data_IF_241307244338
#
_entry.id   IF_241307244338
#
_cell.length_a   1.000
_cell.length_b   1.000
_cell.length_c   1.000
_cell.angle_alpha   90.00
_cell.angle_beta   90.00
_cell.angle_gamma   90.00
#
_symmetry.space_group_name_H-M   'P 1'
#
loop_
_entity.id
_entity.type
_entity.pdbx_description
1 polymer ?
#
# COMPACT_ATOMS: atom_id res chain seq x y z
N UNK A 1 -43.60 -19.33 -4.70
CA UNK A 1 -43.60 -18.22 -4.45
C UNK A 1 -42.32 -18.47 -3.34
N UNK A 2 -40.97 -18.89 -3.33
CA UNK A 2 -39.99 -19.32 -2.26
C UNK A 2 -39.87 -17.61 -1.63
N UNK A 3 -39.83 -17.52 -0.75
CA UNK A 3 -40.08 -16.22 0.48
C UNK A 3 -38.24 -16.67 0.38
N UNK A 4 -37.73 -15.48 0.41
CA UNK A 4 -36.44 -14.64 0.32
C UNK A 4 -35.72 -15.51 1.62
N UNK A 5 -34.92 -16.11 1.82
CA UNK A 5 -34.57 -16.87 3.16
C UNK A 5 -33.68 -15.92 3.85
N UNK A 6 -34.59 -15.01 4.88
CA UNK A 6 -33.49 -14.26 5.90
C UNK A 6 -32.61 -14.89 6.67
N UNK A 7 -31.46 -14.38 6.11
CA UNK A 7 -30.56 -14.20 7.19
C UNK A 7 -30.39 -14.01 8.38
N UNK A 8 -30.46 -14.94 9.76
CA UNK A 8 -30.65 -14.55 10.94
C UNK A 8 -30.25 -13.72 11.36
N UNK A 9 -30.61 -12.69 12.06
CA UNK A 9 -29.65 -11.25 12.26
C UNK A 9 -28.94 -11.54 13.39
N UNK A 10 -27.49 -11.39 13.61
CA UNK A 10 -26.88 -12.03 14.55
C UNK A 10 -26.80 -10.75 15.73
N UNK A 11 -26.51 -11.80 16.70
CA UNK A 11 -27.35 -10.65 18.34
C UNK A 11 -26.01 -9.62 17.79
N UNK A 12 -26.60 -8.65 19.00
CA UNK A 12 -25.89 -7.51 19.15
C UNK A 12 -24.55 -7.70 19.61
N UNK A 13 -24.48 -8.54 20.62
CA UNK A 13 -23.47 -8.70 21.21
C UNK A 13 -22.17 -9.59 20.09
N UNK A 14 -22.81 -10.44 19.44
CA UNK A 14 -22.20 -11.22 18.10
C UNK A 14 -21.12 -10.10 16.93
N UNK A 15 -22.16 -9.24 16.69
CA UNK A 15 -21.89 -7.96 15.87
C UNK A 15 -20.88 -7.46 16.57
N UNK A 16 -20.93 -6.62 18.00
CA UNK A 16 -20.38 -5.83 18.34
C UNK A 16 -18.92 -6.97 19.09
N UNK A 17 -18.56 -8.03 19.21
CA UNK A 17 -17.45 -9.00 19.73
C UNK A 17 -17.21 -9.07 18.31
N UNK A 18 -17.54 -9.31 16.55
CA UNK A 18 -16.59 -9.37 15.38
C UNK A 18 -16.20 -7.79 15.19
N UNK A 19 -16.65 -7.09 15.17
CA UNK A 19 -16.33 -5.69 15.31
C UNK A 19 -14.76 -4.85 15.98
N UNK A 20 -14.41 -5.83 16.93
CA UNK A 20 -13.99 -5.29 18.02
C UNK A 20 -12.60 -6.05 17.68
N UNK A 21 -13.01 -6.95 17.29
CA UNK A 21 -11.78 -7.99 17.11
C UNK A 21 -10.94 -7.91 15.58
N UNK A 22 -11.94 -7.30 14.81
CA UNK A 22 -11.87 -6.82 13.18
C UNK A 22 -11.02 -5.69 13.28
N UNK A 23 -11.29 -5.12 14.06
CA UNK A 23 -10.80 -3.39 14.20
C UNK A 23 -9.09 -3.92 14.84
N UNK A 24 -8.80 -4.70 16.05
CA UNK A 24 -7.67 -5.64 16.52
C UNK A 24 -6.79 -5.79 15.22
N UNK A 25 -7.34 -6.66 14.69
CA UNK A 25 -6.85 -7.16 13.14
C UNK A 25 -6.02 -6.66 12.39
N UNK A 26 -6.93 -5.41 12.17
CA UNK A 26 -6.50 -4.17 11.30
C UNK A 26 -5.14 -3.31 12.23
N UNK A 27 -5.48 -3.13 13.30
CA UNK A 27 -4.67 -1.96 14.17
C UNK A 27 -3.59 -2.75 13.81
N UNK A 28 -3.49 -3.93 13.94
CA UNK A 28 -2.01 -4.93 14.54
C UNK A 28 -1.06 -5.07 13.10
N UNK A 29 -1.75 -5.20 12.34
CA UNK A 29 -1.24 -5.15 10.94
C UNK A 29 -0.60 -4.21 10.37
N UNK A 30 -1.53 -2.65 10.24
CA UNK A 30 -1.18 -1.41 10.45
C UNK A 30 -0.03 -0.85 11.17
N UNK A 31 -0.52 -1.36 12.55
CA UNK A 31 1.08 -0.90 13.16
C UNK A 31 1.95 -1.37 12.72
N UNK A 32 2.09 -3.06 12.34
CA UNK A 32 3.29 -3.70 11.70
C UNK A 32 3.51 -3.01 10.69
N UNK A 33 3.12 -2.57 9.40
CA UNK A 33 3.72 -1.35 8.52
C UNK A 33 4.14 0.03 8.92
N UNK A 34 3.13 0.30 10.05
CA UNK A 34 3.70 2.20 10.62
C UNK A 34 5.06 2.14 11.46
N UNK A 35 5.76 0.43 11.66
CA UNK A 35 6.77 0.27 12.75
C UNK A 35 7.83 -0.18 11.55
N UNK A 36 7.41 -0.64 10.38
CA UNK A 36 8.21 -1.16 9.15
C UNK A 36 8.31 -0.29 8.12
N UNK A 37 7.40 0.59 7.68
CA UNK A 37 7.49 1.12 6.55
C UNK A 37 9.09 2.31 6.66
N UNK A 38 8.88 3.05 7.51
CA UNK A 38 9.77 4.45 8.03
C UNK A 38 11.16 3.83 8.68
N UNK A 39 11.26 2.96 9.18
CA UNK A 39 11.93 2.11 9.92
C UNK A 39 13.37 1.20 9.45
N UNK A 40 12.53 0.37 8.92
CA UNK A 40 13.33 -0.78 8.40
C UNK A 40 14.49 -0.78 7.55
N UNK A 41 13.87 0.38 6.58
CA UNK A 41 15.22 0.73 5.65
C UNK A 41 16.88 1.52 6.85
N UNK A 42 16.13 1.99 7.70
CA UNK A 42 16.59 2.90 9.04
C UNK A 42 17.85 1.27 9.07
N UNK A 43 16.80 0.32 9.88
CA UNK A 43 17.76 -1.26 10.85
C UNK A 43 18.75 -1.50 9.47
N UNK A 44 17.72 -1.42 7.93
CA UNK A 44 19.13 -2.11 7.36
C UNK A 44 20.48 -1.62 7.24
N UNK A 45 20.19 -0.70 7.22
CA UNK A 45 21.58 0.62 7.17
C UNK A 45 22.35 0.52 8.27
N UNK A 46 21.80 0.78 9.99
CA UNK A 46 22.26 0.12 10.82
C UNK A 46 23.01 -1.02 11.39
N UNK A 47 22.71 -2.08 10.79
CA UNK A 47 23.61 -3.34 10.14
C UNK A 47 24.47 -3.50 9.32
N UNK A 48 24.92 -1.53 8.55
CA UNK A 48 25.76 -1.93 7.49
C UNK A 48 25.65 -2.21 5.96
N UNK A 49 24.31 -2.48 5.92
CA UNK A 49 23.93 -2.88 4.89
C UNK A 49 23.76 -1.51 3.66
N UNK A 50 24.45 -1.63 2.56
CA UNK A 50 24.96 -0.80 1.86
C UNK A 50 23.38 0.15 1.20
N UNK A 51 22.94 1.67 0.60
CA UNK A 51 21.94 1.91 -0.30
C UNK A 51 21.39 0.95 -1.17
N UNK A 52 22.42 0.42 -2.30
CA UNK A 52 22.05 -0.41 -3.07
C UNK A 52 21.47 -1.71 -2.65
N UNK A 53 21.38 -2.68 -1.97
CA UNK A 53 21.16 -3.67 -1.25
C UNK A 53 19.76 -3.52 -0.29
N UNK A 54 19.67 -1.62 0.27
CA UNK A 54 18.60 -1.70 0.75
C UNK A 54 17.49 -1.86 -0.43
N UNK A 55 17.56 -0.66 -1.66
CA UNK A 55 16.38 -0.57 -2.58
C UNK A 55 16.39 -2.15 -3.22
N UNK A 56 17.15 -3.19 -3.08
CA UNK A 56 16.93 -4.69 -3.82
C UNK A 56 15.97 -5.15 -2.42
N UNK A 57 16.50 -5.15 -1.04
CA UNK A 57 15.15 -5.84 0.14
C UNK A 57 13.93 -5.32 -0.25
N UNK A 58 13.75 -3.61 -0.31
CA UNK A 58 12.76 -3.08 0.27
C UNK A 58 11.55 -3.23 -1.08
N UNK A 59 12.28 -3.58 -2.49
CA UNK A 59 11.59 -4.18 -3.51
C UNK A 59 11.20 -5.27 -3.74
N UNK A 60 11.12 -5.92 -2.75
CA UNK A 60 11.31 -7.36 -2.63
C UNK A 60 9.34 -7.60 -2.57
N UNK A 61 8.69 -6.59 -1.73
CA UNK A 61 6.97 -7.13 -1.40
C UNK A 61 6.63 -6.34 -2.82
N UNK A 62 6.69 -5.75 -4.12
CA UNK A 62 6.41 -5.50 -4.86
C UNK A 62 6.51 -6.67 -6.19
N UNK A 63 7.47 -7.06 -5.63
CA UNK A 63 7.67 -8.41 -6.65
C UNK A 63 6.38 -9.55 -6.31
N UNK A 64 6.30 -9.54 -4.96
CA UNK A 64 5.58 -10.73 -3.86
C UNK A 64 3.90 -9.86 -4.69
N UNK A 65 3.97 -9.19 -4.76
CA UNK A 65 2.48 -8.43 -4.93
C UNK A 65 1.84 -8.88 -5.99
N UNK A 66 2.36 -9.47 -7.51
CA UNK A 66 2.02 -10.15 -8.77
C UNK A 66 2.34 -11.50 -8.45
N UNK A 67 3.33 -12.11 -7.86
CA UNK A 67 3.57 -13.20 -7.87
C UNK A 67 2.36 -13.81 -7.21
N UNK A 68 3.32 -13.83 -5.39
CA UNK A 68 2.33 -14.67 -4.24
C UNK A 68 1.17 -14.09 -4.16
N UNK A 69 0.60 -13.08 -4.03
CA UNK A 69 -0.55 -12.42 -3.81
C UNK A 69 -1.87 -13.49 -4.21
N UNK A 70 -2.27 -13.51 -6.01
CA UNK A 70 -2.80 -13.91 -6.64
C UNK A 70 -3.15 -15.54 -6.12
N UNK A 71 -2.22 -16.31 -6.08
CA UNK A 71 -2.35 -17.42 -5.12
C UNK A 71 -2.36 -18.03 -4.10
N UNK A 72 -2.14 -16.99 -3.27
CA UNK A 72 -2.70 -16.96 -1.91
C UNK A 72 -3.93 -16.68 -1.37
N UNK A 73 -4.39 -15.14 -2.37
CA UNK A 73 -5.65 -15.45 -2.10
C UNK A 73 -6.92 -16.24 -2.87
N UNK A 74 -6.46 -17.07 -3.72
CA UNK A 74 -7.26 -17.20 -4.64
C UNK A 74 -7.43 -19.21 -3.78
N UNK A 75 -6.07 -19.66 -3.27
CA UNK A 75 -6.27 -20.62 -2.77
C UNK A 75 -6.99 -20.36 -1.17
N UNK A 76 -7.08 -19.48 -0.63
CA UNK A 76 -7.72 -19.42 0.94
C UNK A 76 -9.23 -19.23 0.64
N UNK A 77 -9.42 -18.52 -0.63
CA UNK A 77 -10.96 -18.29 -1.11
C UNK A 77 -11.44 -19.82 -1.79
N UNK A 78 -10.75 -20.60 -2.53
CA UNK A 78 -10.87 -21.79 -2.84
C UNK A 78 -11.45 -22.73 -1.81
N UNK A 79 -10.39 -22.97 -0.71
CA UNK A 79 -10.81 -23.56 -0.19
C UNK A 79 -11.92 -22.73 1.43
N UNK A 80 -11.75 -21.95 1.71
CA UNK A 80 -12.86 -21.21 2.37
C UNK A 80 -11.72 -20.80 3.83
N UNK A 81 -10.97 -20.81 3.62
CA UNK A 81 -9.68 -21.12 4.87
C UNK A 81 -9.08 -19.48 4.82
N UNK A 82 -10.26 -18.64 4.63
CA UNK A 82 -9.24 -17.01 4.99
C UNK A 82 -8.74 -16.66 6.16
N UNK A 83 -9.90 -17.20 6.87
CA UNK A 83 -9.12 -16.91 8.45
C UNK A 83 -7.92 -17.90 8.78
N UNK A 84 -7.49 -19.17 8.52
CA UNK A 84 -6.87 -19.84 8.58
C UNK A 84 -5.65 -19.25 7.89
N UNK A 85 -5.71 -18.88 6.82
CA UNK A 85 -4.86 -18.12 5.76
C UNK A 85 -4.27 -16.53 6.29
N UNK A 86 -4.89 -16.14 7.18
CA UNK A 86 -5.05 -14.90 8.07
C UNK A 86 -3.95 -15.11 9.32
N UNK A 87 -4.23 -16.21 10.15
CA UNK A 87 -3.56 -16.76 11.06
C UNK A 87 -2.20 -17.48 10.70
N UNK A 88 -2.17 -18.05 9.79
CA UNK A 88 -1.11 -19.05 9.41
C UNK A 88 0.01 -17.95 8.49
N UNK A 89 -0.66 -16.78 7.70
CA UNK A 89 0.74 -15.79 7.43
C UNK A 89 0.59 -14.90 8.52
N UNK A 90 0.00 -14.59 9.78
CA UNK A 90 0.23 -13.67 10.70
C UNK A 90 1.89 -14.44 11.71
N UNK A 91 1.47 -15.53 11.72
CA UNK A 91 2.42 -16.05 12.31
C UNK A 91 3.77 -16.83 11.43
N UNK A 92 3.46 -16.76 10.32
CA UNK A 92 4.76 -16.94 8.98
C UNK A 92 5.80 -16.05 9.15
N UNK A 93 5.08 -14.62 9.32
CA UNK A 93 5.32 -13.16 9.50
C UNK A 93 6.25 -13.09 10.52
N UNK A 94 5.84 -13.44 11.52
CA UNK A 94 6.49 -13.03 12.85
C UNK A 94 7.73 -14.06 12.89
N UNK A 95 7.62 -15.53 12.12
CA UNK A 95 8.89 -16.05 12.68
C UNK A 95 9.50 -15.32 11.68
N UNK A 96 9.21 -15.31 10.08
CA UNK A 96 10.09 -14.69 9.14
C UNK A 96 10.98 -13.30 9.48
N UNK A 97 9.90 -12.05 9.69
CA UNK A 97 10.81 -11.64 10.68
C UNK A 97 11.99 -11.38 11.97
N UNK A 98 11.59 -12.74 12.62
CA UNK A 98 12.68 -12.78 13.46
C UNK A 98 13.69 -13.56 13.03
N UNK A 99 13.58 -14.70 12.38
CA UNK A 99 14.33 -14.61 11.14
C UNK A 99 15.71 -13.86 9.96
N UNK A 100 14.90 -12.70 9.43
CA UNK A 100 15.22 -11.49 9.03
C UNK A 100 16.26 -10.81 10.18
N UNK A 101 16.05 -10.70 11.33
CA UNK A 101 16.68 -9.78 12.33
C UNK A 101 17.98 -10.94 12.73
N UNK A 102 18.13 -11.88 12.70
CA UNK A 102 19.22 -12.67 13.10
C UNK A 102 20.12 -12.83 11.91
N UNK A 103 20.08 -11.94 10.69
CA UNK A 103 21.13 -12.04 9.22
C UNK A 103 21.86 -10.58 9.31
N UNK A 104 22.83 -10.93 9.18
CA UNK A 104 23.71 -9.51 9.19
C UNK A 104 24.64 -9.03 7.42
N UNK A 105 24.32 -10.48 6.61
CA UNK A 105 24.83 -9.91 5.21
C UNK A 105 23.64 -10.04 4.43
N UNK A 106 23.98 -9.05 3.47
CA UNK A 106 23.08 -8.58 2.60
C UNK A 106 22.23 -9.53 1.84
N UNK A 107 22.78 -10.68 1.44
CA UNK A 107 22.35 -11.80 0.64
C UNK A 107 21.31 -12.46 1.57
N UNK A 108 21.68 -12.63 2.56
CA UNK A 108 20.75 -13.72 3.61
C UNK A 108 19.30 -12.99 3.93
N UNK A 109 19.80 -11.66 4.35
CA UNK A 109 18.77 -10.54 4.46
C UNK A 109 17.93 -10.72 3.31
N UNK A 110 18.29 -10.41 2.38
CA UNK A 110 17.05 -10.41 1.14
C UNK A 110 16.59 -11.70 1.19
N UNK A 111 17.40 -12.70 1.22
CA UNK A 111 16.44 -14.49 0.61
C UNK A 111 15.51 -14.56 1.72
N UNK A 112 15.88 -14.06 3.15
CA UNK A 112 14.97 -14.22 4.30
C UNK A 112 13.30 -13.38 3.97
N UNK A 113 14.24 -12.06 3.66
CA UNK A 113 12.34 -11.07 3.87
C UNK A 113 11.68 -11.30 2.27
N UNK A 114 12.77 -12.31 1.78
CA UNK A 114 11.97 -12.78 0.21
C UNK A 114 11.09 -13.62 0.47
N UNK A 115 11.36 -14.78 1.38
CA UNK A 115 10.16 -16.17 1.88
C UNK A 115 9.18 -14.89 2.56
N UNK A 116 9.54 -14.37 4.10
CA UNK A 116 8.54 -13.75 4.56
C UNK A 116 7.64 -12.90 3.70
N UNK A 117 8.15 -11.96 2.81
CA UNK A 117 7.46 -11.28 1.99
C UNK A 117 6.09 -11.86 0.65
N UNK A 118 6.56 -13.34 1.11
CA UNK A 118 5.51 -14.04 -0.01
C UNK A 118 4.37 -14.32 1.21
N UNK A 119 4.47 -14.74 2.57
CA UNK A 119 3.38 -14.65 3.48
C UNK A 119 2.71 -13.54 3.91
N UNK A 120 3.55 -12.34 4.14
CA UNK A 120 2.98 -11.06 4.46
C UNK A 120 2.21 -10.05 3.74
N UNK A 121 3.08 -9.62 2.19
CA UNK A 121 2.03 -9.57 1.17
C UNK A 121 0.58 -9.80 1.25
N UNK A 122 0.40 -10.90 1.20
CA UNK A 122 -1.26 -11.28 0.84
C UNK A 122 -2.30 -10.79 2.42
N UNK A 123 -1.58 -10.52 3.16
CA UNK A 123 -2.12 -10.57 4.42
C UNK A 123 -3.04 -9.27 4.71
N UNK A 124 -2.85 -8.39 4.27
CA UNK A 124 -3.95 -7.14 4.00
C UNK A 124 -4.78 -7.32 3.05
N UNK A 125 -4.77 -8.11 2.16
CA UNK A 125 -5.37 -8.44 1.09
C UNK A 125 -6.83 -9.52 1.45
N UNK A 126 -6.22 -10.50 2.68
CA UNK A 126 -6.85 -11.63 3.39
C UNK A 126 -8.15 -10.80 4.43
N UNK A 127 -7.30 -9.86 5.07
CA UNK A 127 -8.13 -9.27 6.06
C UNK A 127 -9.12 -8.53 5.53
N UNK A 128 -8.98 -7.58 4.49
CA UNK A 128 -10.20 -7.11 3.99
C UNK A 128 -11.08 -7.92 3.51
N UNK A 129 -10.94 -9.21 2.81
CA UNK A 129 -12.01 -10.24 2.47
C UNK A 129 -12.43 -10.48 3.72
N UNK A 130 -11.93 -10.94 4.39
CA UNK A 130 -12.48 -11.63 5.64
C UNK A 130 -13.45 -10.32 6.12
N UNK A 131 -12.88 -9.03 6.10
CA UNK A 131 -13.55 -8.03 6.94
C UNK A 131 -15.25 -7.80 5.61
N UNK A 132 -15.23 -7.76 4.65
CA UNK A 132 -16.45 -7.81 3.52
C UNK A 132 -17.08 -8.45 3.94
N UNK A 133 -17.07 -10.03 4.31
CA UNK A 133 -17.89 -11.19 4.38
C UNK A 133 -18.46 -10.66 6.04
N UNK A 134 -17.69 -10.27 7.14
CA UNK A 134 -18.31 -10.23 7.98
C UNK A 134 -18.89 -9.40 8.33
N UNK A 135 -18.96 -8.11 7.79
CA UNK A 135 -19.70 -6.43 7.42
C UNK A 135 -21.14 -7.05 6.93
N UNK A 136 -20.90 -8.01 5.92
CA UNK A 136 -22.06 -8.06 5.23
C UNK A 136 -23.18 -9.36 5.89
N UNK A 137 -21.71 -10.08 6.60
CA UNK A 137 -22.60 -11.10 7.75
C UNK A 137 -23.24 -10.35 9.41
N UNK A 138 -23.00 -9.13 9.32
CA UNK A 138 -23.23 -8.59 10.98
C UNK A 138 -24.39 -7.07 10.67
N UNK A 139 -24.15 -6.56 9.30
CA UNK A 139 -25.00 -5.66 8.97
C UNK A 139 -24.00 -4.47 9.60
N UNK A 140 -22.78 -4.75 9.64
CA UNK A 140 -21.61 -3.28 9.65
C UNK A 140 -21.26 -2.21 9.04
N UNK A 141 -20.73 -1.50 8.92
CA UNK A 141 -19.86 -0.55 8.01
C UNK A 141 -18.71 -0.64 8.01
N UNK A 142 -17.71 -0.94 6.88
CA UNK A 142 -16.62 -1.07 6.70
C UNK A 142 -15.69 0.01 7.13
N UNK A 143 -16.31 1.27 6.84
CA UNK A 143 -15.18 2.38 6.73
C UNK A 143 -14.67 2.14 8.02
N UNK A 144 -15.35 3.15 8.94
CA UNK A 144 -15.47 2.87 10.95
C UNK A 144 -14.18 1.63 11.10
N UNK A 145 -14.04 0.12 11.04
CA UNK A 145 -13.57 -0.62 11.39
C UNK A 145 -12.53 -0.46 10.56
N UNK A 146 -11.58 -0.02 9.44
CA UNK A 146 -10.85 0.24 8.40
C UNK A 146 -10.09 1.17 9.16
N UNK A 147 -10.64 2.01 9.49
CA UNK A 147 -9.97 3.97 10.04
C UNK A 147 -8.94 3.18 10.98
N UNK A 148 -9.04 2.31 11.95
CA UNK A 148 -8.63 1.51 12.82
C UNK A 148 -7.02 1.23 12.41
N UNK A 149 -7.09 0.66 11.52
CA UNK A 149 -5.70 0.48 10.64
C UNK A 149 -4.61 1.92 10.48
N UNK A 150 -5.41 2.80 10.04
CA UNK A 150 -5.01 4.04 9.96
C UNK A 150 -4.36 4.70 11.15
N UNK A 151 -5.13 4.84 12.67
CA UNK A 151 -4.66 4.98 13.88
C UNK A 151 -3.25 3.95 13.82
N UNK A 152 -3.40 3.00 13.45
CA UNK A 152 -2.89 2.17 14.48
C UNK A 152 -1.15 2.20 13.72
N UNK A 153 -0.93 2.63 12.51
CA UNK A 153 -0.14 3.07 11.39
C UNK A 153 0.33 4.52 11.91
N UNK A 154 0.00 5.53 12.49
CA UNK A 154 0.22 6.61 13.00
C UNK A 154 0.74 6.15 14.22
N UNK A 155 0.20 4.92 15.27
CA UNK A 155 0.57 5.13 16.65
C UNK A 155 1.96 4.20 16.30
N UNK A 156 2.21 3.21 15.82
CA UNK A 156 3.08 2.14 14.97
C UNK A 156 4.59 3.15 14.82
N UNK A 157 3.95 4.14 14.54
CA UNK A 157 5.19 4.97 13.44
C UNK A 157 5.64 5.73 15.01
N UNK A 158 5.08 6.79 15.60
CA UNK A 158 5.38 7.65 16.26
C UNK A 158 5.86 6.51 18.09
N UNK A 159 5.56 5.53 17.87
CA UNK A 159 6.37 4.96 19.01
C UNK A 159 7.55 4.17 18.65
N UNK A 160 7.50 3.82 17.43
CA UNK A 160 8.55 3.22 17.05
C UNK A 160 9.85 4.47 17.06
N UNK A 161 9.50 5.39 16.65
CA UNK A 161 10.46 6.57 16.46
C UNK A 161 10.71 7.04 17.75
N UNK A 162 9.66 7.21 19.31
CA UNK A 162 10.32 7.20 20.12
C UNK A 162 11.98 6.48 20.54
N UNK A 163 11.16 4.89 20.23
CA UNK A 163 11.75 4.06 21.00
C UNK A 163 13.53 4.38 19.89
N UNK A 164 13.81 4.40 19.34
CA UNK A 164 15.02 4.70 18.51
C UNK A 164 15.84 5.65 18.75
N UNK A 165 15.14 6.12 19.41
CA UNK A 165 16.05 7.73 20.13
C UNK A 165 16.61 7.16 21.74
N UNK A 166 16.45 6.05 21.94
CA UNK A 166 16.95 5.36 23.37
C UNK A 166 17.22 3.92 22.85
N UNK A 167 17.16 3.60 22.08
CA UNK A 167 17.62 2.10 21.70
C UNK A 167 18.80 2.38 20.46
N UNK A 168 19.41 0.83 20.31
CA UNK A 168 20.32 1.17 19.34
C UNK A 168 19.37 0.82 17.85
N UNK A 169 19.61 1.35 16.85
CA UNK A 169 18.84 1.45 15.53
C UNK A 169 18.91 -0.33 14.88
N UNK A 170 20.11 -1.09 15.81
CA UNK A 170 20.33 -2.28 15.00
C UNK A 170 19.36 -2.97 15.68
N UNK A 171 18.40 -2.82 16.29
CA UNK A 171 17.27 -3.76 17.72
C UNK A 171 16.35 -3.22 16.71
N UNK A 172 15.74 -2.29 16.12
CA UNK A 172 14.54 -2.21 15.55
C UNK A 172 13.83 -3.13 14.74
N UNK A 173 14.33 -3.96 14.28
CA UNK A 173 14.01 -5.28 13.79
C UNK A 173 13.02 -6.40 14.97
N UNK A 174 13.53 -6.19 16.00
CA UNK A 174 13.20 -7.04 17.09
C UNK A 174 11.97 -6.46 17.22
N UNK A 175 11.47 -4.83 17.43
CA UNK A 175 10.70 -3.81 18.06
C UNK A 175 9.15 -4.47 16.89
N UNK A 176 9.98 -4.18 15.15
CA UNK A 176 8.96 -4.60 14.10
C UNK A 176 8.24 -6.26 14.26
N UNK A 177 9.54 -7.37 14.58
CA UNK A 177 8.93 -8.33 14.77
C UNK A 177 7.72 -8.93 16.14
N UNK A 178 8.29 -7.95 17.57
CA UNK A 178 7.06 -7.91 18.33
C UNK A 178 5.92 -7.50 18.01
N UNK A 179 5.77 -6.48 17.41
CA UNK A 179 3.97 -6.03 17.14
C UNK A 179 3.57 -6.93 15.94
N UNK A 180 4.35 -7.59 15.05
CA UNK A 180 3.99 -9.00 14.20
C UNK A 180 3.36 -10.27 14.95
N UNK A 181 4.14 -10.30 16.02
CA UNK A 181 3.83 -11.02 17.34
C UNK A 181 2.57 -10.88 18.19
N UNK A 182 2.36 -10.13 18.32
CA UNK A 182 1.32 -9.16 18.44
C UNK A 182 0.00 -9.75 17.84
N UNK A 183 0.48 -9.26 16.21
CA UNK A 183 -0.26 -9.42 15.26
C UNK A 183 -1.18 -10.86 15.40
N UNK A 184 0.20 -11.77 15.45
CA UNK A 184 -0.51 -13.38 15.38
C UNK A 184 -1.00 -13.58 16.25
N UNK A 185 -1.16 -13.37 17.53
CA UNK A 185 -2.03 -13.08 18.66
C UNK A 185 -3.09 -12.97 18.49
N UNK A 186 -3.57 -11.79 18.23
CA UNK A 186 -4.60 -10.99 17.99
C UNK A 186 -5.18 -11.54 16.57
N UNK A 187 -4.89 -12.61 15.71
CA UNK A 187 -5.10 -13.31 14.89
C UNK A 187 -6.06 -14.30 15.25
N UNK A 188 -5.71 -14.87 16.20
CA UNK A 188 -6.19 -16.01 16.64
C UNK A 188 -8.02 -15.79 17.09
N UNK A 189 -8.28 -14.41 17.24
CA UNK A 189 -9.31 -14.12 18.36
C UNK A 189 -10.51 -14.42 17.04
N UNK A 190 -10.36 -14.27 15.82
CA UNK A 190 -10.93 -14.43 14.53
C UNK A 190 -12.04 -15.36 14.69
N UNK A 191 -13.33 -15.16 14.54
CA UNK A 191 -13.99 -16.44 13.92
C UNK A 191 -14.40 -16.88 13.01
N UNK A 192 -14.56 -17.99 12.69
CA UNK A 192 -15.51 -18.86 11.23
C UNK A 192 -16.88 -17.91 10.84
N UNK A 193 -16.43 -17.60 9.44
CA UNK A 193 -17.58 -16.56 9.01
C UNK A 193 -17.90 -17.29 8.22
N UNK A 194 -19.83 -17.49 7.62
CA UNK A 194 -20.38 -18.60 6.59
C UNK A 194 -19.78 -18.39 5.36
N UNK A 195 -19.29 -19.72 4.63
CA UNK A 195 -18.97 -19.54 3.26
C UNK A 195 -20.08 -19.09 2.39
N UNK A 196 -19.28 -18.65 1.25
CA UNK A 196 -20.00 -17.50 0.44
C UNK A 196 -19.95 -18.50 -0.90
N UNK A 197 -20.75 -18.68 -1.12
CA UNK A 197 -21.28 -19.80 -3.37
C UNK A 197 -20.80 -18.21 -3.90
N UNK A 198 -19.45 -18.87 -4.66
CA UNK A 198 -18.96 -18.97 -5.83
C UNK A 198 -19.70 -18.19 -6.93
N UNK A 199 -19.78 -17.53 -6.90
CA UNK A 199 -19.73 -17.20 -8.87
C UNK A 199 -18.77 -17.86 -9.76
N UNK A 200 -18.51 -18.58 -10.82
CA UNK A 200 -17.08 -18.15 -11.65
C UNK A 200 -17.77 -17.27 -12.58
N UNK A 201 -16.62 -16.21 -11.73
CA UNK A 201 -17.16 -15.25 -13.56
C UNK A 201 -16.04 -16.08 -14.51
N UNK A 202 -16.98 -15.36 -15.76
CA UNK A 202 -16.79 -15.95 -17.01
C UNK A 202 -15.61 -14.85 -17.56
N UNK A 203 -14.56 -15.43 -17.32
CA UNK A 203 -13.07 -15.13 -17.73
C UNK A 203 -12.91 -14.56 -19.00
N UNK A 204 -13.67 -14.58 -20.29
CA UNK A 204 -13.09 -13.96 -21.13
C UNK A 204 -13.42 -12.53 -21.72
N UNK A 205 -12.65 -11.75 -22.28
CA UNK A 205 -12.15 -10.50 -23.21
C UNK A 205 -11.23 -9.69 -22.42
N UNK A 206 -10.35 -10.80 -21.16
CA UNK A 206 -9.51 -9.57 -20.44
C UNK A 206 -8.03 -9.04 -21.12
N UNK A 207 -7.66 -9.81 -21.99
CA UNK A 207 -6.46 -9.48 -22.79
C UNK A 207 -6.80 -8.42 -23.57
N UNK A 208 -8.10 -8.41 -24.11
CA UNK A 208 -8.13 -7.12 -24.63
C UNK A 208 -8.11 -5.55 -24.39
N UNK A 209 -7.92 -5.65 -23.17
CA UNK A 209 -7.83 -4.61 -22.07
C UNK A 209 -6.73 -4.20 -22.24
N UNK A 210 -5.56 -4.98 -22.19
CA UNK A 210 -4.04 -4.61 -22.49
C UNK A 210 -3.36 -4.02 -24.45
N UNK A 211 -4.33 -3.76 -24.86
CA UNK A 211 -5.26 -3.69 -26.27
C UNK A 211 -5.23 -1.98 -26.07
N UNK A 212 -6.45 -1.47 -25.76
CA UNK A 212 -6.87 -0.55 -24.85
C UNK A 212 -5.92 0.52 -24.74
N UNK A 213 -5.33 1.76 -25.66
CA UNK A 213 -4.96 2.66 -25.52
C UNK A 213 -5.49 3.55 -24.53
N UNK A 214 -6.75 2.96 -23.95
CA UNK A 214 -6.92 4.33 -22.12
C UNK A 214 -6.70 3.70 -21.00
N UNK A 215 -6.97 2.44 -21.45
CA UNK A 215 -6.40 1.60 -20.32
C UNK A 215 -4.99 1.42 -19.72
N UNK A 216 -4.13 1.31 -21.18
CA UNK A 216 -2.81 1.28 -21.15
C UNK A 216 -2.45 2.57 -20.16
N UNK A 217 -2.70 3.77 -21.12
CA UNK A 217 -2.31 4.85 -20.24
C UNK A 217 -2.76 5.28 -18.71
N UNK A 218 -3.65 4.63 -18.00
CA UNK A 218 -4.05 4.91 -17.07
C UNK A 218 -2.92 4.45 -15.86
N UNK A 219 -2.98 2.65 -16.76
CA UNK A 219 -1.97 1.65 -15.91
C UNK A 219 -0.13 2.46 -16.20
N UNK A 220 -0.08 3.08 -17.23
CA UNK A 220 1.31 3.41 -17.25
C UNK A 220 1.67 5.09 -16.55
N UNK A 221 0.58 5.96 -16.75
CA UNK A 221 0.52 6.83 -15.40
C UNK A 221 0.65 6.51 -14.32
N UNK A 222 -0.14 5.56 -13.63
CA UNK A 222 -0.61 5.23 -12.22
C UNK A 222 1.11 5.09 -11.75
N UNK A 223 1.68 4.04 -12.73
CA UNK A 223 2.78 3.36 -12.59
C UNK A 223 4.34 4.21 -12.39
N UNK A 224 4.26 4.77 -13.09
CA UNK A 224 4.70 5.85 -13.30
C UNK A 224 5.19 7.24 -11.18
N UNK A 225 3.59 7.83 -12.09
CA UNK A 225 3.35 8.20 -10.57
C UNK A 225 3.53 8.00 -9.48
N UNK A 226 3.26 6.76 -9.47
CA UNK A 226 3.38 5.94 -8.10
C UNK A 226 4.65 5.38 -7.33
N UNK A 227 5.59 5.02 -8.47
CA UNK A 227 6.66 4.73 -8.37
C UNK A 227 7.69 5.98 -8.05
N UNK A 228 7.25 7.40 -8.91
CA UNK A 228 8.28 8.50 -8.15
C UNK A 228 8.08 8.34 -6.57
N UNK A 229 7.55 7.67 -5.77
CA UNK A 229 7.59 7.84 -3.98
C UNK A 229 8.68 7.03 -3.85
N UNK A 230 9.16 5.88 -4.58
CA UNK A 230 10.63 5.75 -3.99
C UNK A 230 11.10 6.19 -3.85
N UNK A 231 12.15 7.36 -3.83
CA UNK A 231 12.89 7.03 -2.82
C UNK A 231 12.55 7.57 -1.51
N UNK A 232 11.05 8.36 -1.48
CA UNK A 232 10.06 8.43 -0.01
C UNK A 232 10.69 7.58 0.86
N UNK A 233 9.93 6.00 0.10
CA UNK A 233 9.73 4.52 1.16
C UNK A 233 11.38 4.16 1.16
N UNK A 234 12.43 4.26 0.21
CA UNK A 234 13.44 3.30 0.34
C UNK A 234 14.81 4.34 1.53
N UNK A 235 14.94 5.22 0.95
CA UNK A 235 16.04 5.97 1.95
C UNK A 235 15.38 7.90 2.27
N UNK A 236 14.52 8.16 2.88
CA UNK A 236 13.84 9.17 3.51
C UNK A 236 14.38 9.35 4.97
N UNK A 237 13.71 8.27 5.80
CA UNK A 237 14.19 8.31 7.14
C UNK A 237 15.73 8.38 7.35
N UNK A 238 16.47 7.05 6.29
CA UNK A 238 18.03 7.32 6.48
C UNK A 238 18.21 8.79 6.72
N UNK A 239 18.06 9.04 5.31
CA UNK A 239 18.60 10.73 4.78
C UNK A 239 18.56 11.92 5.93
N UNK A 240 17.21 11.48 6.65
CA UNK A 240 16.60 12.79 7.83
C UNK A 240 17.33 12.06 9.11
N UNK A 241 17.94 10.66 9.36
CA UNK A 241 18.45 10.88 10.28
C UNK A 241 20.09 10.89 10.30
N UNK A 242 20.86 11.41 8.94
CA UNK A 242 21.65 11.39 8.47
C UNK A 242 21.66 12.97 8.61
N UNK A 243 20.54 13.57 8.16
CA UNK A 243 20.68 15.18 8.63
C UNK A 243 20.82 15.42 10.26
N UNK A 244 20.23 14.39 11.10
CA UNK A 244 20.61 14.36 12.64
C UNK A 244 19.13 15.05 13.14
N UNK A 245 17.95 14.28 12.29
CA UNK A 245 16.52 14.56 13.02
C UNK A 245 16.04 13.10 13.80
N UNK A 246 15.78 13.26 14.81
CA UNK A 246 15.31 12.55 15.84
C UNK A 246 14.78 11.06 14.83
N UNK A 247 14.13 10.04 15.68
CA UNK A 247 13.11 9.35 15.36
C UNK A 247 11.88 9.71 15.68
N UNK A 248 11.50 10.29 16.27
CA UNK A 248 10.20 11.32 16.85
C UNK A 248 9.82 12.12 15.75
N UNK A 249 11.05 12.96 15.28
CA UNK A 249 10.59 13.61 13.92
C UNK A 249 10.17 13.17 12.99
N UNK A 250 11.23 12.58 12.47
CA UNK A 250 11.06 11.11 11.14
C UNK A 250 9.67 11.05 11.42
N UNK A 251 8.97 9.95 12.33
CA UNK A 251 7.89 9.77 12.33
C UNK A 251 6.93 10.51 12.27
N UNK A 252 7.08 11.40 13.06
CA UNK A 252 6.39 12.94 12.55
C UNK A 252 6.05 13.03 11.22
N UNK A 253 7.17 13.70 10.29
CA UNK A 253 6.98 13.46 8.85
C UNK A 253 6.01 12.37 7.92
N UNK A 254 6.55 11.40 8.52
CA UNK A 254 5.55 10.08 7.91
C UNK A 254 3.95 10.38 8.49
N UNK A 255 3.61 10.97 9.53
CA UNK A 255 2.16 11.25 10.39
C UNK A 255 1.75 11.87 9.91
N UNK A 256 2.04 13.01 9.29
CA UNK A 256 1.64 14.37 8.56
C UNK A 256 1.70 13.74 7.09
N UNK A 257 2.12 12.95 5.69
CA UNK A 257 1.63 12.39 4.91
C UNK A 257 0.40 12.07 5.59
N UNK A 258 0.30 10.73 6.09
CA UNK A 258 -1.03 9.99 6.56
C UNK A 258 -2.12 10.69 6.88
N UNK A 259 -2.19 11.70 7.67
CA UNK A 259 -3.05 12.71 7.85
C UNK A 259 -3.48 13.26 7.25
N UNK A 260 -2.73 13.98 6.36
CA UNK A 260 -3.35 14.68 5.35
C UNK A 260 -3.66 13.71 4.04
N UNK A 261 -3.38 12.39 3.92
CA UNK A 261 -4.12 11.39 3.14
C UNK A 261 -5.31 11.08 3.11
N UNK A 262 -5.62 10.72 4.66
CA UNK A 262 -7.10 10.69 5.74
C UNK A 262 -7.67 11.80 5.14
N UNK A 263 -7.48 13.32 5.50
CA UNK A 263 -8.35 14.40 5.17
C UNK A 263 -8.74 14.58 3.64
N UNK A 264 -7.79 14.55 2.64
CA UNK A 264 -7.88 14.24 1.35
C UNK A 264 -9.11 13.15 1.18
N UNK A 265 -8.97 12.01 1.57
CA UNK A 265 -10.05 11.27 1.08
C UNK A 265 -11.33 11.14 1.62
N UNK A 266 -11.45 11.83 2.54
CA UNK A 266 -12.97 12.28 3.04
C UNK A 266 -13.15 13.33 2.58
N UNK A 267 -12.80 14.34 1.92
CA UNK A 267 -12.97 14.98 0.76
C UNK A 267 -13.27 14.82 -0.10
N UNK A 268 -12.98 13.84 -0.99
CA UNK A 268 -12.74 13.68 -2.50
C UNK A 268 -13.88 13.44 -3.04
N UNK A 269 -15.34 13.00 -2.46
CA UNK A 269 -16.94 12.73 -2.77
C UNK A 269 -17.37 14.10 -3.40
N UNK A 270 -16.01 15.15 -3.17
CA UNK A 270 -16.26 16.53 -3.24
C UNK A 270 -16.00 17.24 -4.25
N UNK A 271 -14.51 16.04 -5.18
CA UNK A 271 -13.84 16.31 -6.04
C UNK A 271 -14.53 16.47 -7.35
N UNK A 272 -14.82 17.99 -8.23
CA UNK A 272 -15.76 17.83 -9.27
C UNK A 272 -14.78 18.28 -10.38
N UNK A 273 -13.66 17.74 -10.56
CA UNK A 273 -12.69 18.24 -11.68
C UNK A 273 -12.68 16.87 -12.36
N UNK A 274 -12.10 16.63 -13.78
CA UNK A 274 -12.58 15.08 -14.69
C UNK A 274 -11.19 14.11 -13.98
N UNK A 275 -11.22 13.52 -13.62
CA UNK A 275 -10.09 12.23 -13.30
C UNK A 275 -9.04 12.51 -13.73
N UNK A 276 -8.72 12.62 -15.37
CA UNK A 276 -6.94 13.17 -15.95
C UNK A 276 -6.64 14.02 -14.71
N UNK A 277 -7.74 15.36 -14.64
CA UNK A 277 -6.70 16.62 -14.51
C UNK A 277 -6.60 16.04 -12.74
N UNK A 278 -7.49 15.67 -12.12
CA UNK A 278 -6.88 15.30 -10.75
C UNK A 278 -5.15 14.21 -10.64
N UNK A 279 -5.23 13.64 -11.68
CA UNK A 279 -3.91 12.85 -11.75
C UNK A 279 -3.06 13.87 -12.50
N UNK A 280 -2.89 15.09 -13.15
CA UNK A 280 -1.88 15.94 -13.90
C UNK A 280 -2.01 16.67 -12.88
N UNK A 281 -2.86 17.17 -11.87
CA UNK A 281 -2.70 18.16 -10.88
C UNK A 281 -1.69 17.17 -9.71
N UNK A 282 -1.66 15.87 -9.22
CA UNK A 282 -1.07 15.45 -8.46
C UNK A 282 0.09 15.01 -8.79
N UNK A 283 0.28 15.06 -10.02
CA UNK A 283 2.23 14.52 -10.93
C UNK A 283 2.67 15.96 -11.06
N UNK A 284 1.76 17.30 -11.45
CA UNK A 284 2.72 18.53 -10.88
C UNK A 284 3.44 18.59 -9.57
N UNK A 285 2.22 18.34 -8.66
CA UNK A 285 2.31 18.22 -7.10
C UNK A 285 4.16 17.33 -6.86
N UNK A 286 3.74 16.65 -7.53
CA UNK A 286 5.14 15.36 -6.98
C UNK A 286 6.27 16.11 -7.82
N UNK A 287 6.33 16.51 -9.04
CA UNK A 287 7.38 17.48 -9.54
C UNK A 287 8.31 18.34 -8.24
N UNK A 288 7.19 19.27 -7.68
CA UNK A 288 7.74 20.60 -7.07
C UNK A 288 7.97 19.64 -5.91
N UNK A 289 7.34 19.22 -5.11
CA UNK A 289 7.08 17.82 -3.87
C UNK A 289 8.89 17.70 -3.90
N UNK A 290 9.06 16.71 -5.21
CA UNK A 290 10.87 15.93 -4.96
C UNK A 290 11.61 17.09 -5.76
N UNK A 291 12.02 18.11 -6.11
CA UNK A 291 12.44 19.19 -6.50
C UNK A 291 13.10 19.69 -5.31
N UNK A 292 12.20 20.57 -4.45
CA UNK A 292 12.05 20.94 -2.92
C UNK A 292 12.91 19.83 -2.18
N UNK A 293 12.17 18.56 -2.07
CA UNK A 293 12.81 17.65 -1.14
C UNK A 293 14.18 17.44 -1.16
N UNK A 294 14.57 17.29 -2.63
CA UNK A 294 16.17 17.03 -2.97
C UNK A 294 17.17 18.39 -2.70
N UNK A 295 16.46 19.49 -2.22
CA UNK A 295 17.32 20.76 -1.42
C UNK A 295 17.50 20.78 -0.05
N UNK A 296 17.27 19.06 0.15
CA UNK A 296 17.34 19.17 1.80
C UNK A 296 17.28 19.99 2.86
N UNK A 297 16.04 20.20 2.48
CA UNK A 297 15.09 21.74 2.61
C UNK A 297 15.43 21.66 4.81
N UNK A 298 15.22 23.01 5.46
CA UNK A 298 14.77 22.76 7.21
C UNK A 298 13.86 22.53 7.10
N UNK A 299 13.53 21.65 8.15
CA UNK A 299 12.05 21.49 9.09
C UNK A 299 10.92 22.18 8.88
N UNK A 300 11.09 22.92 8.57
CA UNK A 300 9.83 24.16 8.06
C UNK A 300 9.47 24.39 7.45
N UNK A 301 10.35 23.95 5.84
CA UNK A 301 9.85 23.69 4.87
C UNK A 301 9.88 22.14 4.28
N UNK A 302 10.46 21.25 4.76
CA UNK A 302 10.12 19.78 4.65
C UNK A 302 8.76 19.43 5.47
N UNK A 303 8.35 20.20 6.97
CA UNK A 303 7.16 19.48 7.19
C UNK A 303 5.52 19.82 6.01
N UNK A 304 5.58 20.92 6.23
CA UNK A 304 4.41 20.96 4.98
C UNK A 304 4.80 20.38 3.15
N UNK A 305 5.84 20.26 3.06
CA UNK A 305 5.92 19.71 1.62
C UNK A 305 5.60 17.75 2.30
N UNK A 306 5.80 17.32 3.23
CA UNK A 306 5.32 15.91 3.20
C UNK A 306 3.75 16.05 3.87
N UNK A 307 3.17 17.03 3.99
CA UNK A 307 1.84 16.52 3.55
C UNK A 307 1.26 16.61 2.05
N UNK A 308 1.87 17.44 0.97
CA UNK A 308 2.04 16.99 -0.13
C UNK A 308 1.49 15.51 -0.63
N UNK A 309 1.80 15.17 0.27
CA UNK A 309 1.84 13.53 -0.01
C UNK A 309 0.06 12.97 -0.22
N UNK A 310 -0.41 13.66 0.29
CA UNK A 310 -2.26 13.68 0.12
C UNK A 310 -2.08 13.93 -1.20
N UNK A 311 -1.92 14.69 -2.02
CA UNK A 311 -2.00 15.32 -3.35
C UNK A 311 -1.37 14.49 -4.12
N UNK A 312 -0.20 14.24 -3.75
CA UNK A 312 1.01 13.16 -5.01
C UNK A 312 0.79 11.36 -4.93
N UNK A 313 -0.11 11.46 -3.73
CA UNK A 313 -0.15 9.56 -3.64
C UNK A 313 -1.97 9.67 -3.58
N UNK A 314 -2.55 10.16 -2.92
CA UNK A 314 -4.01 9.96 -2.67
C UNK A 314 -4.77 10.61 -3.52
N UNK A 315 -4.65 11.77 -4.31
CA UNK A 315 -5.64 12.48 -5.48
C UNK A 315 -4.99 11.57 -6.51
N UNK A 316 -3.83 10.86 -6.81
CA UNK A 316 -3.47 10.18 -7.94
C UNK A 316 -4.24 8.99 -7.50
N UNK A 317 -4.23 8.20 -6.37
CA UNK A 317 -5.20 7.00 -6.23
C UNK A 317 -6.99 7.21 -7.29
N UNK A 318 -7.38 8.76 -6.44
CA UNK A 318 -8.67 9.10 -6.78
C UNK A 318 -8.59 8.66 -7.63
N UNK A 319 -7.89 9.89 -8.56
CA UNK A 319 -8.12 10.04 -10.41
C UNK A 319 -8.08 8.79 -11.39
N UNK A 320 -7.27 7.91 -10.43
CA UNK A 320 -6.93 6.51 -11.42
C UNK A 320 -8.03 5.82 -11.21
N UNK A 321 -8.43 5.60 -10.19
CA UNK A 321 -9.65 4.54 -9.48
C UNK A 321 -10.84 5.18 -10.35
N UNK A 322 -11.24 6.16 -10.52
CA UNK A 322 -12.61 7.03 -11.07
C UNK A 322 -12.10 6.85 -12.80
N UNK A 323 -11.43 6.86 -13.11
CA UNK A 323 -10.76 6.29 -14.74
C UNK A 323 -11.02 4.82 -15.41
N UNK A 324 -10.47 4.05 -13.61
CA UNK A 324 -10.71 2.70 -14.20
C UNK A 324 -11.96 2.05 -14.13
N UNK A 325 -12.82 2.70 -12.99
CA UNK A 325 -14.32 2.90 -12.94
C UNK A 325 -15.27 3.18 -14.73
N UNK A 326 -14.44 4.71 -15.63
CA UNK A 326 -14.75 4.67 -16.50
C UNK A 326 -14.54 3.82 -17.80
N UNK A 327 -13.67 3.56 -17.76
CA UNK A 327 -13.06 3.06 -18.68
C UNK A 327 -13.02 1.05 -18.95
N UNK A 328 -12.77 0.08 -17.89
CA UNK A 328 -13.57 -0.90 -17.47
C UNK A 328 -14.45 -1.34 -17.09
N UNK A 329 -14.92 -2.19 -18.03
CA UNK A 329 -16.24 -2.47 -17.76
C UNK A 329 -16.47 -3.47 -16.48
N UNK A 330 -17.36 -3.55 -15.79
CA UNK A 330 -17.56 -3.53 -14.61
C UNK A 330 -17.69 -5.75 -14.33
N UNK A 331 -17.99 -6.26 -15.42
CA UNK A 331 -17.53 -7.72 -15.44
C UNK A 331 -16.03 -8.06 -15.62
N UNK A 332 -15.30 -7.40 -16.15
CA UNK A 332 -13.61 -7.48 -15.96
C UNK A 332 -12.86 -6.61 -15.09
N UNK A 333 -13.98 -5.78 -14.40
CA UNK A 333 -13.03 -4.87 -13.46
C UNK A 333 -11.79 -5.38 -12.68
N UNK A 334 -12.20 -6.33 -12.09
CA UNK A 334 -11.20 -7.44 -11.06
C UNK A 334 -9.82 -7.62 -11.95
N UNK A 335 -9.97 -7.99 -13.34
CA UNK A 335 -8.86 -8.02 -14.08
C UNK A 335 -7.86 -6.90 -14.00
N UNK A 336 -8.70 -5.94 -14.42
CA UNK A 336 -8.53 -4.45 -14.85
C UNK A 336 -7.49 -4.03 -13.45
N UNK A 337 -7.77 -4.13 -12.52
CA UNK A 337 -7.47 -3.81 -10.83
C UNK A 337 -6.08 -4.67 -11.34
N UNK A 338 -6.03 -5.82 -11.37
CA UNK A 338 -4.79 -7.21 -11.44
C UNK A 338 -3.87 -6.59 -12.65
N UNK A 339 -4.08 -6.16 -13.48
CA UNK A 339 -3.07 -5.72 -14.49
C UNK A 339 -2.49 -4.30 -13.84
N UNK A 340 -3.35 -3.34 -13.38
CA UNK A 340 -3.09 -2.32 -12.49
C UNK A 340 -1.65 -2.69 -11.52
N UNK A 341 -2.16 -3.36 -10.49
CA UNK A 341 -1.71 -4.01 -9.77
C UNK A 341 -0.20 -4.79 -9.56
N UNK A 342 -0.40 -5.31 -11.14
CA UNK A 342 1.21 -6.32 -11.44
C UNK A 342 1.72 -5.28 -12.09
N UNK A 343 1.54 -4.45 -12.89
CA UNK A 343 2.43 -2.88 -13.78
C UNK A 343 2.82 -2.53 -12.99
N UNK A 344 2.15 -1.72 -11.99
CA UNK A 344 2.75 -0.96 -10.54
C UNK A 344 4.06 -1.49 -10.12
N UNK A 345 3.50 -3.01 -9.86
CA UNK A 345 4.46 -3.53 -8.98
C UNK A 345 5.88 -3.80 -9.30
N UNK A 346 5.91 -4.16 -10.72
CA UNK A 346 7.06 -4.25 -11.54
C UNK A 346 7.57 -2.64 -11.92
N UNK A 347 6.92 -1.57 -11.88
CA UNK A 347 7.63 -0.58 -12.08
C UNK A 347 8.33 -0.17 -10.54
N UNK A 348 7.73 -0.28 -10.02
CA UNK A 348 7.84 0.24 -8.36
C UNK A 348 9.02 -0.48 -7.61
N UNK A 349 9.03 -1.73 -8.10
CA UNK A 349 9.99 -2.61 -7.41
C UNK A 349 11.24 -2.25 -8.44
N UNK A 350 11.51 -1.80 -9.90
CA UNK A 350 13.07 -1.51 -10.84
C UNK A 350 12.85 -0.14 -9.99
N UNK A 351 11.84 0.77 -9.91
CA UNK A 351 12.19 2.01 -9.25
C UNK A 351 12.96 2.22 -7.49
N UNK A 352 12.75 1.32 -6.96
CA UNK A 352 13.18 0.79 -5.71
C UNK A 352 15.02 0.61 -5.83
N UNK A 353 14.92 -0.49 -6.93
CA UNK A 353 16.51 -0.33 -6.96
C UNK A 353 16.84 0.75 -7.72
N UNK A 354 16.87 1.19 -8.46
CA UNK A 354 17.54 2.09 -9.12
C UNK A 354 17.33 3.34 -7.86
N UNK A 355 16.68 3.56 -7.29
CA UNK A 355 16.33 3.96 -6.13
C UNK A 355 17.95 4.44 -5.17
N UNK A 356 17.96 2.67 -4.82
CA UNK A 356 19.04 2.71 -3.85
C UNK A 356 20.44 3.09 -4.08
N UNK A 357 20.66 2.35 -5.73
CA UNK A 357 21.88 2.63 -6.77
C UNK A 357 22.38 4.40 -6.85
N UNK A 358 21.14 4.97 -7.27
CA UNK A 358 21.54 5.98 -7.25
C UNK A 358 21.61 7.08 -5.82
N UNK A 359 20.98 6.19 -5.03
CA UNK A 359 20.94 7.40 -3.21
C UNK A 359 22.45 6.70 -3.04
N UNK A 360 22.88 5.69 -3.45
CA UNK A 360 24.81 5.47 -2.96
C UNK A 360 25.83 5.99 -3.37
N UNK A 361 25.39 6.67 -4.52
CA UNK A 361 26.13 7.46 -5.25
C UNK A 361 25.88 9.50 -5.29
N UNK A 362 25.05 9.52 -5.60
CA UNK A 362 24.43 11.49 -5.46
C UNK A 362 23.82 11.13 -4.23
N UNK A 363 23.33 10.54 -3.19
CA UNK A 363 22.35 11.02 -2.02
C UNK A 363 21.20 11.86 -2.67
N UNK A 364 20.62 12.91 -2.03
CA UNK A 364 19.62 12.98 -1.77
C UNK A 364 19.16 13.45 -3.39
N UNK A 365 19.96 13.83 -4.55
CA UNK A 365 19.97 14.21 -5.57
C UNK A 365 18.86 13.23 -6.41
N UNK A 366 18.44 11.80 -6.03
CA UNK A 366 17.55 10.77 -6.28
C UNK A 366 16.44 11.57 -6.48
N UNK A 367 16.23 12.32 -5.53
CA UNK A 367 14.75 13.11 -5.59
C UNK A 367 14.49 13.83 -7.21
N UNK A 368 15.89 14.32 -7.64
CA UNK A 368 15.46 14.37 -8.88
C UNK A 368 14.84 13.41 -9.93
N UNK A 369 15.64 12.57 -9.92
CA UNK A 369 15.01 11.74 -10.88
C UNK A 369 13.47 10.94 -10.46
N UNK A 370 12.92 11.15 -8.90
CA UNK A 370 11.66 10.70 -8.97
C UNK A 370 10.89 11.92 -8.93
N UNK A 371 11.38 12.96 -9.80
CA UNK A 371 10.75 14.69 -10.51
C UNK A 371 10.57 14.09 -11.65
N UNK A 372 11.52 13.61 -12.43
CA UNK A 372 11.65 13.15 -13.66
C UNK A 372 10.42 11.82 -14.24
N UNK A 373 10.16 11.26 -13.19
CA UNK A 373 9.41 9.96 -13.57
C UNK A 373 8.42 10.54 -13.38
N UNK A 374 7.58 11.62 -12.19
CA UNK A 374 6.58 11.98 -12.17
C UNK A 374 6.07 12.67 -13.51
N UNK A 375 6.94 13.79 -13.45
CA UNK A 375 6.40 14.32 -15.02
C UNK A 375 6.46 13.61 -16.26
N UNK A 376 7.15 12.30 -16.10
CA UNK A 376 6.81 11.62 -17.56
C UNK A 376 5.76 11.27 -17.14
N UNK A 377 5.15 10.36 -15.78
CA UNK A 377 3.78 10.11 -15.82
C UNK A 377 2.83 11.20 -16.15
N UNK A 378 2.89 12.25 -15.71
CA UNK A 378 1.91 13.12 -16.16
C UNK A 378 1.85 14.04 -17.72
N UNK A 379 3.10 13.92 -18.29
CA UNK A 379 3.01 13.58 -19.85
C UNK A 379 2.14 12.51 -20.42
N UNK A 380 2.28 12.05 -20.04
CA UNK A 380 1.38 10.65 -20.39
C UNK A 380 0.40 10.67 -20.08
N UNK A 381 -0.50 11.24 -19.42
CA UNK A 381 -1.61 11.80 -19.34
C UNK A 381 -2.38 12.81 -19.63
N UNK A 382 -1.09 13.68 -19.62
CA UNK A 382 -2.14 14.90 -20.10
C UNK A 382 -2.01 15.04 -22.11
N UNK A 383 -0.97 14.13 -22.34
CA UNK A 383 -1.21 13.61 -23.85
C UNK A 383 -2.23 12.94 -24.30
N UNK A 384 -3.06 12.22 -23.33
CA UNK A 384 -4.32 11.44 -23.84
C UNK A 384 -5.74 12.16 -22.72
N UNK A 385 -5.11 13.10 -22.37
CA UNK A 385 -6.34 13.69 -21.29
C UNK A 385 -7.91 13.75 -21.88
N UNK A 386 -7.57 14.07 -23.34
CA UNK A 386 -8.99 14.79 -24.05
C UNK A 386 -9.53 13.30 -24.76
N UNK A 387 -9.04 12.08 -25.03
CA UNK A 387 -9.48 10.51 -25.40
C UNK A 387 -10.46 10.47 -23.89
N UNK A 388 -9.55 10.33 -22.67
CA UNK A 388 -9.94 9.74 -21.11
C UNK A 388 -11.19 10.81 -20.80
N UNK A 389 -11.64 12.05 -21.13
CA UNK A 389 -12.40 12.77 -20.90
C UNK A 389 -13.40 12.55 -22.08
N UNK A 390 -13.70 12.49 -23.21
CA UNK A 390 -14.87 12.20 -23.64
C UNK A 390 -15.32 10.75 -23.30
N UNK A 391 -16.61 10.79 -22.60
CA UNK A 391 -17.67 9.87 -21.90
C UNK A 391 -17.49 8.38 -23.44
N UNK A 392 -17.34 7.07 -23.06
CA UNK A 392 -17.83 6.22 -24.34
C UNK A 392 -19.40 6.79 -24.21
N UNK A 393 -19.91 6.98 -25.66
CA UNK A 393 -20.71 6.97 -26.13
C UNK A 393 -21.34 5.95 -26.19
N UNK A 394 -22.78 5.25 -25.27
CA UNK A 394 -23.39 4.59 -24.59
C UNK A 394 -23.61 4.09 -25.78
N UNK A 395 -23.16 2.65 -26.29
CA UNK A 395 -23.69 1.38 -26.95
C UNK A 395 -25.35 1.23 -26.44
N UNK A 396 -26.30 2.39 -26.62
CA UNK A 396 -27.43 2.35 -26.10
C UNK A 396 -28.33 3.03 -27.11
N UNK A 397 -27.99 2.71 -28.50
CA UNK A 397 -29.26 2.81 -29.78
C UNK A 397 -28.95 2.09 -31.01
N UNK A 398 -29.49 1.15 -30.88
CA UNK A 398 -29.50 0.17 -32.00
C UNK A 398 -30.33 -1.15 -31.67
N UNK A 399 -31.45 -1.60 -32.13
CA UNK A 399 -32.09 -1.96 -32.18
C UNK A 399 -33.18 -3.02 -31.35
#
# INVERSE_FOLDING_TARGET
MQQPSQIPIASQAASRRFATWLALVYASGFGLLGTHAPFFPVWLRAIGIDPAWIGIIVAVPSVTRFTTLPFVTGFAERHHAIRGGIIAASMATTIGLAVVGLQQQALLVFLAYAVTSCVWTPMVPLIDAYALRGVRQYGLKYGPLRLWGSAAFIVGALACGLLIDVIAASNLIWIIASVAALGALVSLGLKPLAPLKFSATNLAGAGALLRDKGFLTIIVTSALIQSSHSAYYVVASIAWQQEGYSGLTIAGLWTLGVLAEIVLFAASPRFTLPPAMLVIIAACCAVVRWVITAQAPPIAILAPVQMLHAITFGLTQVGIMNLMVQQVPAHIAARGQGFLAACSGIVTGSVYILTGAVFARYGQNVYYVMAAIAACGGLVMWSARHRLMRQPQSAASGG
#
